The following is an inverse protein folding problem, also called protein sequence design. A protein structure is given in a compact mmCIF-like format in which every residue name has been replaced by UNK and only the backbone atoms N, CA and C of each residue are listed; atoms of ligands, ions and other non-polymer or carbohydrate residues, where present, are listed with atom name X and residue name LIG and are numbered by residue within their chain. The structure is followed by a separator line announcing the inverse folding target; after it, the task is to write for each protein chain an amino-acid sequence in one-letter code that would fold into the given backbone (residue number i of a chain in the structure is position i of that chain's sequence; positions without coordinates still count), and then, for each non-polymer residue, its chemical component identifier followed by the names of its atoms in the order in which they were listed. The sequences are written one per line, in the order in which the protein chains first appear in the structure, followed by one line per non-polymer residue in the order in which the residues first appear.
data_IF_585158409032
#
_entry.id   IF_585158409032
#
_cell.length_a   1.000
_cell.length_b   1.000
_cell.length_c   1.000
_cell.angle_alpha   90.00
_cell.angle_beta   90.00
_cell.angle_gamma   90.00
#
_symmetry.space_group_name_H-M   'P 1'
#
loop_
_entity.id
_entity.type
_entity.pdbx_description
1 polymer ?
#
# COMPACT_ATOMS: atom_id res chain seq x y z
N UNK A 1 -21.95 -1.73 -0.30
CA UNK A 1 -21.17 -1.41 -1.30
C UNK A 1 -21.30 -0.19 -1.79
N UNK A 2 -22.54 -0.02 -2.34
CA UNK A 2 -21.94 1.58 -3.14
C UNK A 2 -21.49 2.97 -2.03
N UNK A 3 -21.42 2.97 -1.05
CA UNK A 3 -20.81 3.77 -0.26
C UNK A 3 -19.41 3.63 -0.14
N UNK A 4 -18.59 2.07 -0.39
CA UNK A 4 -17.25 1.86 -0.64
C UNK A 4 -16.66 2.64 -1.52
N UNK A 5 -17.71 2.41 -2.74
CA UNK A 5 -17.27 2.91 -3.83
C UNK A 5 -17.18 4.25 -4.43
N UNK A 6 -18.19 4.83 -3.57
CA UNK A 6 -18.30 6.24 -3.88
C UNK A 6 -17.18 6.78 -2.77
N UNK A 7 -16.59 6.40 -2.08
CA UNK A 7 -15.10 6.72 -1.30
C UNK A 7 -14.17 6.34 -1.95
N UNK A 8 -14.06 5.70 -2.90
CA UNK A 8 -12.53 5.64 -3.90
C UNK A 8 -12.55 6.45 -4.78
N UNK A 9 -13.97 6.66 -5.80
CA UNK A 9 -13.84 7.33 -6.84
C UNK A 9 -13.69 8.89 -6.35
N UNK A 10 -13.65 9.71 -4.88
CA UNK A 10 -13.76 10.76 -4.47
C UNK A 10 -12.56 11.05 -4.26
N UNK A 11 -11.32 10.01 -3.91
CA UNK A 11 -10.26 10.45 -4.51
C UNK A 11 -9.62 10.28 -5.50
N UNK A 12 -9.88 9.76 -6.58
CA UNK A 12 -9.39 9.58 -7.89
C UNK A 12 -9.73 10.92 -8.85
N UNK A 13 -10.63 11.64 -8.34
CA UNK A 13 -11.10 12.97 -9.16
C UNK A 13 -10.09 14.35 -9.11
N UNK A 14 -9.06 14.29 -7.92
CA UNK A 14 -8.56 15.22 -7.51
C UNK A 14 -6.88 15.16 -7.90
N UNK A 15 -6.93 14.74 -8.86
CA UNK A 15 -5.15 15.81 -9.76
C UNK A 15 -4.74 15.49 -11.32
N UNK A 16 -5.35 16.47 -11.61
CA UNK A 16 -4.76 16.58 -13.07
C UNK A 16 -2.77 17.02 -12.77
N UNK A 17 -2.32 16.20 -12.75
CA UNK A 17 -1.01 16.11 -12.01
C UNK A 17 -0.01 15.36 -12.73
N UNK A 18 1.26 15.80 -13.67
CA UNK A 18 1.91 15.46 -14.60
C UNK A 18 2.71 14.12 -14.52
N UNK A 19 2.93 13.49 -15.10
CA UNK A 19 3.31 12.19 -14.79
C UNK A 19 4.93 12.02 -13.84
N UNK A 20 5.66 11.50 -12.92
CA UNK A 20 6.86 11.58 -12.75
C UNK A 20 7.13 10.46 -12.65
N UNK A 21 8.66 10.35 -13.23
CA UNK A 21 9.15 8.92 -13.34
C UNK A 21 9.61 8.30 -11.66
N UNK A 22 8.94 6.60 -12.17
CA UNK A 22 9.31 5.61 -11.32
C UNK A 22 10.30 5.63 -10.60
N UNK A 23 10.84 6.61 -9.86
CA UNK A 23 12.41 5.96 -9.12
C UNK A 23 12.52 6.66 -7.78
N UNK A 24 11.46 7.22 -7.19
CA UNK A 24 11.53 7.59 -5.82
C UNK A 24 10.31 7.53 -5.05
N UNK A 25 10.20 6.96 -4.46
CA UNK A 25 9.55 7.15 -3.04
C UNK A 25 8.93 5.51 -1.75
N UNK A 26 8.80 5.96 -0.70
CA UNK A 26 9.18 7.67 -0.12
C UNK A 26 10.15 7.54 1.14
N UNK A 27 10.42 8.28 1.03
CA UNK A 27 11.59 9.29 2.01
C UNK A 27 10.06 8.89 3.45
N UNK A 28 10.60 7.62 4.07
CA UNK A 28 9.48 7.18 5.30
C UNK A 28 10.54 8.28 6.64
N UNK A 29 9.31 8.93 6.54
CA UNK A 29 9.43 9.63 8.09
C UNK A 29 10.06 8.99 9.00
N UNK A 30 11.35 9.94 8.72
CA UNK A 30 12.82 9.34 9.42
C UNK A 30 13.30 10.09 10.79
N UNK A 31 12.35 10.25 11.95
CA UNK A 31 12.67 10.35 13.36
C UNK A 31 12.54 9.54 13.85
N UNK A 32 11.60 8.20 13.95
CA UNK A 32 11.57 7.24 15.48
C UNK A 32 12.70 6.51 15.38
N UNK A 33 12.79 5.58 14.63
CA UNK A 33 13.42 3.89 14.63
C UNK A 33 14.85 3.99 14.92
N UNK A 34 15.42 4.89 15.49
CA UNK A 34 16.83 4.37 15.41
C UNK A 34 17.46 3.91 17.14
N UNK A 35 16.82 4.11 17.93
CA UNK A 35 16.96 3.63 19.33
C UNK A 35 16.01 2.22 19.84
N UNK A 36 16.60 1.23 19.62
CA UNK A 36 16.71 0.03 19.87
C UNK A 36 17.51 -0.85 20.58
N UNK A 37 17.52 -0.86 21.48
CA UNK A 37 18.88 -1.32 22.28
C UNK A 37 18.25 -2.65 22.98
N UNK A 38 17.28 -3.14 22.91
CA UNK A 38 16.81 -4.61 22.95
C UNK A 38 15.69 -5.28 22.29
N UNK A 39 15.87 -5.74 21.17
CA UNK A 39 14.94 -6.56 20.36
C UNK A 39 14.18 -7.62 21.03
N UNK A 40 14.27 -8.36 22.00
CA UNK A 40 13.78 -8.86 22.84
C UNK A 40 12.64 -8.44 23.91
N UNK A 41 13.03 -7.30 24.36
CA UNK A 41 12.05 -6.94 25.53
C UNK A 41 10.99 -6.34 24.74
N UNK A 42 9.67 -6.57 25.36
CA UNK A 42 8.62 -5.97 25.19
C UNK A 42 8.09 -4.74 25.09
N UNK A 43 8.18 -4.24 24.18
CA UNK A 43 8.39 -2.71 23.70
C UNK A 43 7.24 -2.19 22.72
N UNK A 44 6.89 -1.47 22.85
CA UNK A 44 6.11 -0.81 22.26
C UNK A 44 5.99 -0.99 21.22
N UNK A 45 7.22 -1.05 20.47
CA UNK A 45 7.40 -1.40 18.97
C UNK A 45 6.91 -2.93 18.69
N UNK A 46 6.60 -3.28 19.08
CA UNK A 46 5.91 -5.16 18.69
C UNK A 46 4.49 -4.71 18.79
N UNK A 47 4.21 -3.65 19.22
CA UNK A 47 2.64 -3.41 19.36
C UNK A 47 2.02 -2.86 18.15
N UNK A 48 3.35 -1.73 17.58
CA UNK A 48 2.95 -0.88 16.52
C UNK A 48 3.18 -1.86 15.22
N UNK A 49 4.06 -2.43 15.17
CA UNK A 49 4.17 -3.13 13.95
C UNK A 49 3.03 -4.51 13.31
N UNK A 50 2.45 -4.23 12.23
CA UNK A 50 1.23 -4.85 12.24
C UNK A 50 1.51 -6.59 12.05
N UNK A 51 1.71 -7.06 13.43
CA UNK A 51 2.00 -8.73 13.01
C UNK A 51 0.57 -9.28 13.56
N UNK A 52 0.53 -10.32 12.64
CA UNK A 52 -0.69 -10.71 12.74
C UNK A 52 -1.02 -12.25 13.29
N UNK A 53 -1.26 -12.54 14.28
CA UNK A 53 -1.61 -14.18 14.77
C UNK A 53 -1.88 -15.47 13.41
N UNK A 54 -1.46 -16.18 13.52
CA UNK A 54 -1.39 -17.36 12.49
C UNK A 54 -2.78 -17.25 12.89
N UNK A 55 -3.67 -17.41 13.51
CA UNK A 55 -5.19 -17.73 13.73
C UNK A 55 -5.88 -16.97 12.98
N UNK A 56 -5.83 -16.06 13.06
CA UNK A 56 -6.48 -14.46 12.21
C UNK A 56 -5.83 -14.88 10.90
N UNK A 57 -4.68 -14.92 10.29
CA UNK A 57 -3.75 -15.39 9.52
C UNK A 57 -4.90 -16.34 8.47
N UNK A 58 -4.89 -17.42 8.75
CA UNK A 58 -5.27 -18.82 8.36
C UNK A 58 -7.22 -18.49 8.14
N UNK A 59 -8.01 -17.60 8.97
CA UNK A 59 -9.11 -17.53 8.85
C UNK A 59 -9.12 -16.23 7.46
N UNK A 60 -8.42 -14.80 7.53
CA UNK A 60 -8.67 -13.79 6.48
C UNK A 60 -7.80 -14.74 5.30
N UNK A 61 -7.00 -15.05 5.09
CA UNK A 61 -6.62 -16.76 3.80
C UNK A 61 -7.81 -17.53 3.42
N UNK A 62 -8.66 -17.70 4.75
CA UNK A 62 -9.66 -18.77 3.78
C UNK A 62 -11.16 -18.22 3.43
N UNK A 63 -10.99 -16.54 4.23
CA UNK A 63 -12.05 -15.90 3.50
C UNK A 63 -11.86 -15.03 2.84
N UNK A 64 -10.36 -14.73 1.95
CA UNK A 64 -10.07 -14.47 0.82
C UNK A 64 -10.27 -15.46 -0.10
N UNK A 65 -10.20 -17.29 -0.20
CA UNK A 65 -10.48 -17.84 -1.43
C UNK A 65 -11.83 -18.05 -1.10
N UNK A 66 -12.15 -17.88 -0.45
CA UNK A 66 -13.78 -17.86 -0.73
C UNK A 66 -14.96 -16.90 -1.27
N UNK A 67 -14.19 -15.45 -1.30
CA UNK A 67 -14.43 -14.10 -1.97
C UNK A 67 -13.61 -14.56 -3.88
N UNK A 68 -13.16 -14.90 -3.53
CA UNK A 68 -12.13 -15.20 -4.97
C UNK A 68 -13.01 -16.31 -6.03
N UNK A 69 -13.50 -17.48 -5.15
CA UNK A 69 -14.18 -18.69 -5.95
C UNK A 69 -15.75 -17.85 -5.89
N UNK A 70 -16.06 -16.85 -5.22
CA UNK A 70 -17.21 -16.35 -5.25
C UNK A 70 -17.24 -15.45 -6.29
N UNK A 71 -16.47 -14.40 -6.82
CA UNK A 71 -16.08 -13.92 -7.78
C UNK A 71 -16.50 -14.42 -9.05
N UNK A 72 -15.61 -16.18 -9.06
CA UNK A 72 -15.43 -16.85 -10.21
C UNK A 72 -16.80 -17.47 -10.24
N UNK A 73 -17.40 -17.54 -9.50
CA UNK A 73 -18.74 -18.18 -9.96
C UNK A 73 -19.74 -17.56 -10.33
N UNK A 74 -19.82 -16.24 -10.15
CA UNK A 74 -20.77 -15.10 -10.27
C UNK A 74 -20.23 -14.63 -12.10
N UNK A 75 -19.22 -14.83 -12.13
CA UNK A 75 -18.86 -14.68 -13.92
C UNK A 75 -19.09 -15.67 -14.67
N UNK A 76 -18.86 -16.82 -13.90
CA UNK A 76 -18.84 -17.99 -14.81
C UNK A 76 -20.42 -18.46 -15.17
N UNK A 77 -21.21 -18.00 -13.62
CA UNK A 77 -22.94 -17.98 -13.98
C UNK A 77 -23.59 -17.39 -15.25
N UNK A 78 -22.71 -15.75 -15.39
CA UNK A 78 -22.76 -14.90 -16.21
C UNK A 78 -22.57 -15.21 -17.83
N UNK A 79 -21.47 -16.15 -17.84
CA UNK A 79 -21.08 -16.31 -19.03
C UNK A 79 -22.28 -17.97 -19.70
N UNK A 80 -22.35 -18.73 -19.04
CA UNK A 80 -23.16 -19.46 -18.95
C UNK A 80 -24.60 -19.39 -19.54
N UNK A 81 -25.31 -18.34 -18.25
CA UNK A 81 -26.53 -18.14 -18.53
C UNK A 81 -26.83 -16.53 -19.79
N UNK A 82 -25.66 -16.27 -19.92
CA UNK A 82 -26.40 -14.70 -20.57
C UNK A 82 -25.05 -14.71 -21.95
N UNK A 83 -23.77 -15.11 -21.67
CA UNK A 83 -23.01 -14.96 -22.91
C UNK A 83 -23.21 -16.57 -24.08
N UNK A 84 -23.48 -17.44 -23.42
CA UNK A 84 -23.12 -18.81 -24.12
C UNK A 84 -24.44 -18.93 -24.55
N UNK A 85 -25.74 -18.35 -24.16
CA UNK A 85 -27.24 -18.66 -24.56
C UNK A 85 -27.51 -18.16 -25.82
N UNK A 86 -27.81 -19.49 -26.29
CA UNK A 86 -28.43 -18.97 -27.81
C UNK A 86 -29.61 -18.82 -27.77
N UNK A 87 -30.47 -17.89 -27.98
CA UNK A 87 -31.87 -18.10 -27.75
C UNK A 87 -32.75 -18.22 -29.14
N UNK A 88 -33.87 -18.57 -29.32
CA UNK A 88 -34.44 -19.08 -30.58
C UNK A 88 -34.68 -17.43 -31.25
N UNK A 89 -34.92 -17.43 -32.72
CA UNK A 89 -35.54 -16.16 -33.15
C UNK A 89 -36.65 -15.56 -32.57
N UNK A 90 -36.80 -14.54 -32.31
CA UNK A 90 -38.16 -13.80 -31.76
C UNK A 90 -38.15 -13.91 -30.08
N UNK A 91 -37.15 -14.47 -29.52
CA UNK A 91 -36.93 -14.00 -28.08
C UNK A 91 -36.11 -12.83 -27.85
N UNK A 92 -36.70 -12.05 -26.49
CA UNK A 92 -35.64 -11.05 -26.24
C UNK A 92 -33.97 -11.06 -26.01
N UNK A 93 -33.43 -10.21 -26.62
CA UNK A 93 -32.18 -10.36 -26.88
C UNK A 93 -31.40 -11.59 -27.81
N UNK A 94 -31.86 -11.57 -28.97
CA UNK A 94 -32.04 -12.49 -29.99
C UNK A 94 -30.81 -11.86 -30.55
N UNK A 95 -29.98 -12.12 -31.06
CA UNK A 95 -28.89 -11.41 -31.94
C UNK A 95 -27.97 -12.15 -32.90
N UNK A 96 -27.45 -12.22 -33.84
CA UNK A 96 -26.50 -13.37 -34.21
C UNK A 96 -25.13 -13.37 -33.75
N UNK A 97 -25.22 -14.77 -32.88
CA UNK A 97 -23.86 -14.86 -32.18
C UNK A 97 -23.11 -16.21 -33.08
N UNK A 98 -22.69 -15.59 -34.06
CA UNK A 98 -21.54 -16.45 -34.75
C UNK A 98 -20.12 -16.57 -34.34
N UNK A 99 -19.76 -15.93 -33.34
CA UNK A 99 -18.49 -16.12 -32.71
C UNK A 99 -18.44 -17.36 -31.90
N UNK A 100 -17.70 -18.23 -31.69
CA UNK A 100 -17.27 -19.07 -30.49
C UNK A 100 -17.79 -18.38 -29.22
N UNK A 101 -18.32 -19.68 -28.18
CA UNK A 101 -18.80 -19.30 -26.84
C UNK A 101 -17.87 -18.72 -26.35
N UNK A 102 -18.07 -17.81 -25.54
CA UNK A 102 -17.26 -17.59 -24.34
C UNK A 102 -16.70 -18.24 -23.38
N UNK A 103 -15.28 -18.22 -23.22
CA UNK A 103 -14.26 -19.11 -22.37
C UNK A 103 -14.51 -18.56 -20.98
N UNK A 104 -14.99 -19.62 -20.48
CA UNK A 104 -15.41 -19.64 -18.58
C UNK A 104 -13.79 -19.34 -17.90
N UNK A 105 -14.12 -18.53 -16.46
CA UNK A 105 -12.92 -18.04 -15.91
C UNK A 105 -12.51 -20.00 -15.01
N UNK A 106 -11.38 -19.91 -14.76
CA UNK A 106 -10.90 -20.99 -13.74
C UNK A 106 -10.83 -20.62 -12.65
N UNK A 107 -11.30 -21.09 -11.83
CA UNK A 107 -11.44 -21.43 -9.88
C UNK A 107 -9.79 -21.75 -10.13
N UNK A 108 -8.95 -21.16 -9.05
CA UNK A 108 -7.62 -21.65 -8.88
C UNK A 108 -8.34 -22.34 -7.35
N UNK A 109 -9.09 -22.29 -6.88
CA UNK A 109 -9.50 -22.72 -5.49
C UNK A 109 -11.01 -23.97 -5.88
N UNK A 110 -10.77 -25.00 -5.29
CA UNK A 110 -12.13 -25.50 -5.29
C UNK A 110 -12.90 -25.79 -4.69
N UNK A 111 -14.63 -26.29 -4.10
CA UNK A 111 -15.71 -26.28 -3.22
C UNK A 111 -14.83 -26.48 -1.69
N UNK A 112 -14.14 -26.92 -1.92
CA UNK A 112 -13.35 -27.14 -0.23
C UNK A 112 -11.95 -26.11 -0.11
N UNK A 113 -11.81 -25.42 -1.06
CA UNK A 113 -10.81 -23.77 -0.88
C UNK A 113 -9.67 -24.26 -0.97
N UNK A 114 -9.07 -25.72 -1.61
CA UNK A 114 -8.01 -25.96 -1.48
C UNK A 114 -7.56 -25.69 -3.38
N UNK A 115 -6.60 -25.49 -3.13
CA UNK A 115 -5.84 -25.39 -4.65
C UNK A 115 -5.85 -26.29 -5.77
N UNK A 116 -6.60 -25.90 -6.49
CA UNK A 116 -6.79 -26.18 -7.99
C UNK A 116 -5.96 -26.30 -8.87
N UNK A 117 -5.60 -26.75 -9.77
CA UNK A 117 -5.11 -26.80 -11.53
C UNK A 117 -6.15 -26.53 -12.47
N UNK A 118 -6.15 -25.41 -12.95
CA UNK A 118 -7.16 -25.06 -14.05
C UNK A 118 -6.97 -26.23 -15.65
N UNK A 119 -8.13 -26.52 -15.70
CA UNK A 119 -8.03 -27.65 -17.04
C UNK A 119 -8.30 -26.77 -18.08
N UNK A 120 -7.37 -26.73 -19.18
CA UNK A 120 -6.99 -26.53 -20.35
C UNK A 120 -8.12 -25.66 -21.33
N UNK A 121 -9.56 -25.64 -20.96
CA UNK A 121 -10.75 -25.00 -21.27
C UNK A 121 -11.26 -23.71 -20.77
N UNK A 122 -9.95 -23.79 -19.49
CA UNK A 122 -10.42 -22.68 -18.27
C UNK A 122 -9.78 -21.58 -18.57
N UNK A 123 -10.31 -20.54 -18.12
CA UNK A 123 -9.10 -19.26 -18.68
C UNK A 123 -8.57 -18.35 -17.01
N UNK A 124 -7.15 -18.40 -17.54
CA UNK A 124 -6.98 -18.20 -15.82
C UNK A 124 -7.48 -16.44 -16.09
N UNK A 125 -7.39 -16.08 -14.77
CA UNK A 125 -7.94 -14.87 -13.90
C UNK A 125 -7.00 -13.64 -14.60
N UNK A 126 -5.84 -13.76 -14.30
CA UNK A 126 -4.60 -12.86 -15.16
C UNK A 126 -4.59 -12.51 -16.75
N UNK A 127 -5.02 -13.80 -17.63
CA UNK A 127 -5.41 -13.18 -19.19
C UNK A 127 -6.85 -13.33 -19.61
N UNK A 128 -7.71 -13.13 -18.04
CA UNK A 128 -9.37 -13.29 -18.59
C UNK A 128 -9.57 -11.67 -19.85
N UNK A 129 -9.29 -10.57 -19.38
CA UNK A 129 -9.53 -9.28 -19.84
C UNK A 129 -8.94 -9.33 -21.62
N UNK A 130 -7.95 -9.92 -21.87
CA UNK A 130 -6.88 -9.81 -22.58
C UNK A 130 -7.87 -10.26 -24.13
N UNK A 131 -8.47 -12.26 -23.29
CA UNK A 131 -9.32 -12.89 -24.13
C UNK A 131 -10.82 -12.25 -24.72
N UNK A 132 -11.10 -11.85 -23.37
CA UNK A 132 -12.32 -11.32 -23.39
C UNK A 132 -13.17 -10.12 -24.13
N UNK A 133 -12.01 -8.97 -24.33
CA UNK A 133 -11.91 -8.45 -25.35
C UNK A 133 -12.32 -8.41 -27.11
N UNK A 134 -12.29 -9.60 -27.33
CA UNK A 134 -12.48 -9.87 -28.66
C UNK A 134 -13.75 -10.47 -29.08
N UNK A 135 -14.28 -10.90 -27.70
CA UNK A 135 -16.14 -10.98 -27.26
C UNK A 135 -16.76 -9.71 -27.42
N UNK A 136 -16.13 -8.56 -27.50
CA UNK A 136 -17.33 -7.79 -27.87
C UNK A 136 -18.14 -6.98 -28.52
N UNK A 137 -19.27 -6.62 -28.16
CA UNK A 137 -20.59 -6.48 -29.70
C UNK A 137 -19.94 -4.56 -29.63
N UNK A 138 -20.95 -4.30 -31.00
CA UNK A 138 -21.13 -3.14 -30.80
C UNK A 138 -23.00 -3.05 -30.31
N UNK A 139 -22.94 -2.01 -30.06
CA UNK A 139 -24.35 -2.05 -29.34
C UNK A 139 -24.83 -0.85 -29.91
N UNK A 140 -26.66 -0.97 -29.85
CA UNK A 140 -27.55 0.15 -30.19
C UNK A 140 -28.24 1.18 -29.11
N UNK A 141 -29.03 2.22 -29.18
CA UNK A 141 -29.48 2.90 -27.65
C UNK A 141 -30.11 2.16 -26.89
N UNK A 142 -29.82 0.77 -27.28
CA UNK A 142 -31.31 -0.12 -26.66
C UNK A 142 -29.80 -1.31 -25.63
N UNK A 143 -28.76 -1.11 -25.88
CA UNK A 143 -27.79 -1.90 -24.96
C UNK A 143 -27.64 -3.46 -25.83
N UNK A 144 -28.39 -3.43 -26.96
CA UNK A 144 -28.28 -5.46 -27.50
C UNK A 144 -27.30 -4.89 -28.61
N UNK A 145 -26.58 -6.29 -28.66
CA UNK A 145 -25.48 -6.46 -29.38
C UNK A 145 -26.21 -5.92 -30.83
N UNK A 146 -25.36 -5.95 -31.90
CA UNK A 146 -25.73 -5.63 -33.83
C UNK A 146 -24.94 -6.28 -33.68
N UNK A 147 -23.72 -6.57 -33.62
CA UNK A 147 -22.62 -7.30 -34.47
C UNK A 147 -22.24 -8.39 -33.31
N UNK A 148 -21.57 -9.33 -34.69
CA UNK A 148 -20.83 -10.56 -34.13
C UNK A 148 -19.87 -10.74 -32.36
N UNK A 149 -20.98 -10.46 -31.31
CA UNK A 149 -19.99 -10.68 -30.11
C UNK A 149 -20.91 -11.47 -29.23
N UNK A 150 -20.54 -11.86 -27.90
CA UNK A 150 -21.10 -11.82 -26.83
C UNK A 150 -21.14 -11.36 -25.72
N UNK A 151 -20.60 -10.20 -25.41
CA UNK A 151 -21.25 -9.43 -24.40
C UNK A 151 -21.04 -7.88 -24.50
N UNK A 152 -21.71 -6.95 -24.36
CA UNK A 152 -21.66 -5.76 -24.60
C UNK A 152 -20.42 -4.77 -23.88
N UNK A 153 -20.18 -3.83 -23.69
CA UNK A 153 -18.97 -2.94 -23.70
C UNK A 153 -18.92 -2.39 -22.53
N UNK A 154 -20.55 -1.83 -21.67
CA UNK A 154 -20.51 -2.23 -20.08
C UNK A 154 -20.61 -3.31 -19.39
N UNK A 155 -21.12 -4.51 -19.85
CA UNK A 155 -21.31 -5.50 -18.81
C UNK A 155 -19.91 -5.72 -19.02
N UNK A 156 -18.86 -5.73 -20.34
CA UNK A 156 -17.21 -6.42 -19.95
C UNK A 156 -16.47 -5.58 -19.44
N UNK A 157 -16.74 -4.26 -19.15
CA UNK A 157 -16.02 -3.09 -18.23
C UNK A 157 -16.33 -3.91 -16.64
N UNK A 158 -17.55 -4.31 -16.49
CA UNK A 158 -17.93 -5.09 -14.91
C UNK A 158 -17.42 -6.41 -14.75
N UNK A 159 -17.04 -7.37 -15.83
CA UNK A 159 -16.24 -8.00 -15.77
C UNK A 159 -15.24 -8.13 -15.57
N UNK A 160 -14.06 -7.27 -16.02
CA UNK A 160 -12.77 -6.68 -15.52
C UNK A 160 -12.89 -6.51 -14.83
N UNK A 161 -13.44 -5.26 -14.20
CA UNK A 161 -13.49 -5.16 -12.88
C UNK A 161 -13.05 -6.00 -11.98
N UNK A 162 -14.63 -6.95 -11.83
CA UNK A 162 -14.43 -8.17 -10.91
C UNK A 162 -13.39 -9.21 -11.02
N UNK A 163 -12.95 -9.58 -12.31
CA UNK A 163 -11.43 -9.94 -12.52
C UNK A 163 -10.06 -9.48 -12.14
N UNK A 164 -10.08 -8.29 -12.24
CA UNK A 164 -9.20 -7.42 -11.53
C UNK A 164 -9.02 -7.56 -9.91
N UNK A 165 -10.15 -7.40 -9.69
CA UNK A 165 -10.18 -7.46 -8.02
C UNK A 165 -9.84 -9.10 -7.34
N UNK A 166 -10.67 -9.96 -8.27
CA UNK A 166 -9.78 -11.50 -7.57
C UNK A 166 -8.61 -11.49 -8.11
N UNK A 167 -8.09 -10.70 -9.59
CA UNK A 167 -6.32 -11.26 -9.09
C UNK A 167 -5.33 -10.38 -8.64
N UNK A 168 -6.26 -9.12 -7.98
CA UNK A 168 -5.59 -8.51 -6.60
C UNK A 168 -5.03 -9.28 -5.69
N UNK A 169 -6.47 -10.12 -5.48
CA UNK A 169 -6.37 -10.67 -4.31
C UNK A 169 -5.60 -11.88 -4.33
N UNK A 170 -5.50 -12.08 -5.30
CA UNK A 170 -4.51 -14.10 -5.75
C UNK A 170 -3.10 -13.28 -5.41
N UNK A 171 -2.51 -12.28 -6.16
CA UNK A 171 -1.62 -11.98 -6.49
C UNK A 171 -1.36 -11.00 -5.09
N UNK A 172 -1.63 -10.57 -4.16
CA UNK A 172 -1.23 -9.51 -3.35
C UNK A 172 -1.44 -10.59 -1.75
N UNK A 173 -1.91 -12.15 -1.72
CA UNK A 173 -2.39 -12.65 -0.74
C UNK A 173 -0.77 -13.24 -0.20
N UNK A 174 0.11 -13.66 -0.74
CA UNK A 174 1.24 -14.14 -0.16
C UNK A 174 2.16 -12.91 0.36
N UNK A 175 2.34 -11.71 0.08
CA UNK A 175 3.06 -11.03 0.87
C UNK A 175 2.07 -10.52 2.07
N UNK A 176 0.71 -10.36 1.77
CA UNK A 176 -0.29 -10.36 2.69
C UNK A 176 -0.18 -11.44 4.07
N UNK A 177 0.86 -12.41 3.73
CA UNK A 177 0.53 -13.19 4.90
C UNK A 177 1.91 -13.50 5.09
N UNK A 178 3.13 -12.30 4.79
CA UNK A 178 4.13 -12.56 5.24
C UNK A 178 4.65 -11.57 6.58
N UNK A 179 2.92 -10.78 6.46
CA UNK A 179 2.87 -10.39 8.05
C UNK A 179 2.61 -11.35 9.40
N UNK A 180 2.30 -12.56 8.86
CA UNK A 180 2.31 -13.25 9.73
C UNK A 180 3.54 -13.61 10.91
N UNK A 181 4.95 -14.09 10.29
CA UNK A 181 5.88 -14.18 10.44
C UNK A 181 6.43 -13.03 11.06
N UNK A 182 6.45 -11.58 10.98
CA UNK A 182 6.92 -10.48 11.55
C UNK A 182 8.29 -10.27 11.43
N UNK A 183 8.66 -11.76 10.51
CA UNK A 183 9.55 -11.29 9.70
C UNK A 183 10.11 -10.31 8.62
N UNK A 184 8.96 -9.81 7.89
CA UNK A 184 9.00 -9.21 6.54
C UNK A 184 9.81 -7.99 7.17
N UNK A 185 8.68 -7.54 8.60
CA UNK A 185 7.98 -6.60 9.04
C UNK A 185 10.28 -6.34 9.67
N UNK A 186 10.22 -7.24 10.53
CA UNK A 186 11.72 -7.43 11.35
C UNK A 186 13.03 -6.79 10.39
N UNK A 187 13.20 -8.01 9.30
CA UNK A 187 14.44 -7.37 8.22
C UNK A 187 14.17 -6.40 7.47
N UNK A 188 13.00 -5.73 7.62
CA UNK A 188 12.64 -4.54 6.78
C UNK A 188 13.04 -3.20 8.40
N UNK A 189 12.95 -3.72 9.33
CA UNK A 189 13.68 -3.07 10.44
C UNK A 189 15.11 -2.75 10.50
N UNK A 190 15.42 -4.07 10.50
CA UNK A 190 16.62 -4.83 10.67
C UNK A 190 17.78 -3.87 9.65
N UNK A 191 17.34 -3.75 8.18
CA UNK A 191 17.94 -3.31 6.89
C UNK A 191 17.87 -1.72 7.42
N UNK A 192 17.03 -1.60 7.34
CA UNK A 192 17.25 0.04 7.98
C UNK A 192 17.74 0.60 8.95
N UNK A 193 17.86 -0.05 10.14
CA UNK A 193 18.49 0.20 11.51
C UNK A 193 19.93 0.08 11.30
N UNK A 194 20.76 -1.37 10.19
CA UNK A 194 21.85 -1.06 9.79
C UNK A 194 22.29 -0.17 8.76
N UNK A 195 22.01 0.24 7.86
CA UNK A 195 21.98 0.60 6.73
C UNK A 195 22.22 2.30 6.84
N UNK A 196 20.99 2.87 7.73
CA UNK A 196 21.08 4.56 8.22
C UNK A 196 20.98 5.35 9.38
N UNK A 197 20.91 3.95 10.50
CA UNK A 197 21.50 4.76 12.28
C UNK A 197 22.46 5.26 11.71
N UNK A 198 23.87 4.40 11.59
CA UNK A 198 25.31 4.76 11.73
C UNK A 198 25.56 6.30 11.22
N UNK A 199 24.96 6.22 10.05
CA UNK A 199 25.42 7.60 9.23
C UNK A 199 24.66 8.81 9.78
N UNK A 200 22.96 8.61 10.80
CA UNK A 200 22.38 9.49 11.14
C UNK A 200 22.79 9.68 12.36
N UNK A 201 23.75 9.13 13.16
CA UNK A 201 24.00 8.98 14.67
C UNK A 201 25.25 10.25 14.79
N UNK A 202 26.17 9.73 13.59
CA UNK A 202 27.59 10.46 13.09
C UNK A 202 27.03 11.77 13.16
N UNK A 203 25.89 12.08 11.97
CA UNK A 203 25.81 13.42 12.30
C UNK A 203 25.57 13.79 12.43
N UNK A 204 24.56 13.50 13.45
CA UNK A 204 23.87 14.30 14.62
C UNK A 204 24.67 14.70 15.90
N UNK A 205 26.21 13.71 15.92
CA UNK A 205 27.15 14.00 17.04
C UNK A 205 27.83 14.92 16.86
N UNK A 206 27.67 14.95 15.11
CA UNK A 206 28.91 16.30 14.48
C UNK A 206 27.77 18.03 14.91
N UNK A 207 27.03 17.61 14.48
CA UNK A 207 25.66 18.89 14.78
C UNK A 207 25.43 19.59 16.33
N UNK A 208 25.22 18.45 17.05
CA UNK A 208 25.42 18.09 18.53
C UNK A 208 26.86 19.59 19.06
N UNK A 209 27.87 18.73 18.74
CA UNK A 209 29.01 19.27 19.09
C UNK A 209 29.29 20.21 18.31
N UNK A 210 29.05 20.95 17.16
CA UNK A 210 28.67 22.10 16.51
C UNK A 210 27.91 23.11 17.22
N UNK A 211 27.11 22.83 17.82
CA UNK A 211 26.19 23.62 18.68
C UNK A 211 26.34 23.76 20.16
N UNK A 212 27.52 22.92 20.51
CA UNK A 212 28.04 23.11 22.23
C UNK A 212 28.79 23.93 21.76
N UNK A 213 29.56 24.25 20.59
CA UNK A 213 30.64 25.22 20.32
C UNK A 213 29.92 26.70 20.07
N UNK A 214 29.20 26.37 19.73
CA UNK A 214 28.49 27.79 19.49
C UNK A 214 27.96 28.42 20.62
N UNK A 215 27.48 27.66 21.56
CA UNK A 215 26.79 27.77 22.87
C UNK A 215 27.72 28.27 23.63
N UNK A 216 28.79 27.84 23.93
CA UNK A 216 30.26 28.02 24.50
C UNK A 216 30.60 29.62 24.36
N UNK A 217 30.83 29.88 23.18
CA UNK A 217 31.38 30.79 23.00
C UNK A 217 30.63 32.23 22.92
N UNK A 218 29.19 32.27 22.36
CA UNK A 218 28.29 33.01 23.15
C UNK A 218 28.15 33.66 24.73
N UNK A 219 28.44 32.63 25.18
CA UNK A 219 28.26 32.56 26.84
C UNK A 219 29.58 33.06 27.45
N UNK A 220 31.07 33.44 26.85
CA UNK A 220 31.85 33.63 26.75
C UNK A 220 31.93 35.31 26.41
N UNK A 221 31.24 35.41 25.06
CA UNK A 221 31.06 36.99 24.84
C UNK A 221 30.04 37.69 25.93
N UNK A 222 29.23 37.32 25.89
CA UNK A 222 28.27 37.47 26.87
C UNK A 222 28.40 38.16 27.92
N UNK A 223 29.59 37.34 28.74
CA UNK A 223 30.85 37.20 29.64
C UNK A 223 31.33 38.75 29.73
N UNK A 224 32.72 38.85 28.91
CA UNK A 224 33.12 39.62 28.62
C UNK A 224 32.12 41.41 28.18
N UNK A 225 31.10 41.05 27.55
CA UNK A 225 30.49 42.40 27.67
C UNK A 225 29.73 42.98 28.95
N UNK A 226 29.46 41.80 29.80
CA UNK A 226 28.25 42.48 30.67
C UNK A 226 29.59 43.11 31.84
N UNK A 227 30.79 42.23 31.94
CA UNK A 227 31.93 42.66 32.98
C UNK A 227 32.41 43.84 32.51
N UNK A 228 32.07 44.36 30.81
CA UNK A 228 33.39 45.23 30.21
C UNK A 228 31.93 46.87 30.57
N UNK A 229 30.46 46.51 30.63
CA UNK A 229 29.70 47.19 30.77
C UNK A 229 29.54 47.57 32.34
N UNK A 230 29.87 46.53 32.78
CA UNK A 230 29.85 46.41 34.24
C UNK A 230 31.06 47.47 35.63
N UNK A 231 31.83 47.71 34.27
CA UNK A 231 33.23 48.34 34.68
C UNK A 231 33.08 49.63 34.43
N UNK A 232 32.35 49.88 33.42
CA UNK A 232 32.18 51.48 32.77
C UNK A 232 31.38 52.30 33.65
N UNK A 233 30.11 51.25 34.18
CA UNK A 233 29.45 51.67 34.52
C UNK A 233 29.70 51.94 36.37
N UNK A 234 30.88 51.29 36.85
CA UNK A 234 30.48 51.63 38.47
C UNK A 234 31.65 52.55 38.38
N UNK A 235 30.79 53.48 39.43
CA UNK A 235 31.51 54.66 40.12
C UNK A 235 32.64 54.24 40.72
N UNK A 236 33.73 54.70 39.86
CA UNK A 236 35.64 54.56 41.09
C UNK A 236 35.55 54.78 42.53
N UNK A 237 35.40 53.77 43.08
CA UNK A 237 35.59 53.48 44.46
C UNK A 237 34.85 51.62 44.79
N UNK A 238 34.90 51.10 45.00
CA UNK A 238 35.26 50.26 45.96
C UNK A 238 36.02 48.55 45.22
N UNK A 239 36.81 48.38 46.36
CA UNK A 239 37.12 46.42 45.73
C UNK A 239 36.55 45.83 44.91
N UNK A 240 36.53 45.04 43.91
CA UNK A 240 36.44 44.06 43.47
C UNK A 240 37.16 42.87 43.39
N UNK A 241 37.76 42.41 44.18
CA UNK A 241 38.83 41.93 44.18
C UNK A 241 38.03 40.38 45.94
N UNK A 242 36.92 39.81 45.09
CA UNK A 242 36.64 38.88 46.38
C UNK A 242 35.37 38.04 45.31
N UNK A 243 35.54 37.30 44.03
CA UNK A 243 34.69 36.56 43.67
C UNK A 243 35.48 35.20 43.31
N UNK A 244 36.77 34.50 43.53
CA UNK A 244 37.38 33.49 42.72
C UNK A 244 37.82 32.42 43.88
N UNK A 245 37.36 33.02 45.00
CA UNK A 245 37.48 31.28 46.06
C UNK A 245 36.45 30.96 46.15
N UNK A 246 35.91 30.45 45.18
CA UNK A 246 34.48 29.02 45.89
C UNK A 246 34.42 28.36 44.35
N UNK A 247 34.87 28.01 43.73
CA UNK A 247 34.47 26.55 42.97
C UNK A 247 35.83 26.21 42.86
N UNK A 248 35.86 24.96 44.30
CA UNK A 248 37.00 23.83 44.11
C UNK A 248 35.49 22.85 44.57
#
# INVERSE_FOLDING_TARGET
MEKAVKTFERVNTSKGGRAIPEDQRPDCFFFVACSVDHPHAETTLSSILPCVDEQTTNQTLAQIKVVINSIVTVVNTFVYALANTNPSPGQNFYYNQSRPPMTPLCSSFDSNMEDRECVTWELSIGNASAVWESYICEVTKSDVCTTVGRVTPEIYKQLVAAVNESYALEHYTPPLLSFRDCNFVRDTFECITSDYCPPLERNLRVVNAGLGMISVRDLECCYVWCCGYFMQTAPKGRKCLRILTSLK
#
